data_IF_787890091517
#
_entry.id   IF_787890091517
#
_cell.length_a   1.000
_cell.length_b   1.000
_cell.length_c   1.000
_cell.angle_alpha   90.00
_cell.angle_beta   90.00
_cell.angle_gamma   90.00
#
_symmetry.space_group_name_H-M   'P 1'
#
loop_
_entity.id
_entity.type
_entity.pdbx_description
1 polymer ?
#
# COMPACT_ATOMS: atom_id res chain seq x y z
N UNK A 1 -9.99 13.73 -3.74
CA UNK A 1 -10.29 13.01 -4.16
C UNK A 1 -10.40 12.82 -5.37
N UNK A 2 -9.77 12.44 -6.82
CA UNK A 2 -10.75 12.52 -7.93
C UNK A 2 -11.27 10.95 -8.27
N UNK A 3 -12.00 11.31 -8.46
CA UNK A 3 -12.78 9.61 -8.78
C UNK A 3 -12.72 9.27 -10.60
N UNK A 4 -11.81 10.01 -10.66
CA UNK A 4 -12.17 10.14 -12.59
C UNK A 4 -10.86 8.75 -13.01
N UNK A 5 -11.70 7.99 -13.89
CA UNK A 5 -11.39 6.92 -15.15
C UNK A 5 -11.05 7.47 -16.23
N UNK A 6 -10.31 7.76 -16.86
CA UNK A 6 -9.76 7.64 -18.15
C UNK A 6 -11.06 6.94 -19.09
N UNK A 7 -11.40 7.57 -20.24
CA UNK A 7 -11.89 6.28 -21.45
C UNK A 7 -11.14 5.47 -22.14
N UNK A 8 -9.40 6.00 -21.68
CA UNK A 8 -8.84 4.41 -22.08
C UNK A 8 -8.49 3.60 -21.19
N UNK A 9 -8.99 3.81 -19.96
CA UNK A 9 -8.82 2.65 -18.55
C UNK A 9 -10.33 1.88 -18.19
N UNK A 10 -11.06 2.87 -19.05
CA UNK A 10 -12.33 1.99 -18.77
C UNK A 10 -12.51 0.78 -20.39
N UNK A 11 -11.81 0.95 -21.19
CA UNK A 11 -11.62 0.35 -22.39
C UNK A 11 -10.80 -0.78 -22.12
N UNK A 12 -9.75 -0.68 -21.22
CA UNK A 12 -8.59 -2.07 -20.82
C UNK A 12 -9.82 -2.72 -20.18
N UNK A 13 -10.01 -1.74 -18.82
CA UNK A 13 -10.79 -2.83 -17.29
C UNK A 13 -12.10 -3.22 -18.60
N UNK A 14 -12.78 -3.00 -19.27
CA UNK A 14 -13.65 -3.71 -20.21
C UNK A 14 -13.05 -5.10 -20.93
N UNK A 15 -11.74 -5.23 -21.29
CA UNK A 15 -11.09 -6.01 -22.16
C UNK A 15 -10.45 -6.86 -21.05
N UNK A 16 -10.12 -6.73 -19.95
CA UNK A 16 -9.31 -7.48 -18.72
C UNK A 16 -10.52 -8.15 -18.25
N UNK A 17 -11.45 -7.73 -17.89
CA UNK A 17 -12.82 -7.92 -17.38
C UNK A 17 -13.44 -9.19 -18.46
N UNK A 18 -13.30 -9.50 -20.01
CA UNK A 18 -14.10 -10.18 -20.95
C UNK A 18 -12.73 -11.22 -21.07
N UNK A 19 -11.35 -11.43 -20.31
CA UNK A 19 -10.08 -12.14 -20.76
C UNK A 19 -10.31 -12.88 -18.93
N UNK A 20 -10.62 -12.86 -17.90
CA UNK A 20 -10.51 -13.04 -16.41
C UNK A 20 -12.18 -13.05 -15.86
N UNK A 21 -11.71 -14.61 -15.48
CA UNK A 21 -13.26 -14.49 -14.61
C UNK A 21 -13.06 -14.71 -13.46
N UNK A 22 -14.06 -13.25 -12.99
CA UNK A 22 -13.63 -12.19 -11.86
C UNK A 22 -14.88 -11.83 -11.07
N UNK A 23 -15.15 -11.99 -10.16
CA UNK A 23 -16.38 -11.96 -9.83
C UNK A 23 -16.49 -10.60 -9.23
N UNK A 24 -17.75 -10.07 -9.42
CA UNK A 24 -18.63 -8.67 -9.11
C UNK A 24 -19.43 -9.20 -8.02
N UNK A 25 -19.16 -8.61 -7.27
CA UNK A 25 -19.15 -8.09 -5.73
C UNK A 25 -20.13 -6.72 -5.51
N UNK A 26 -20.09 -5.74 -6.36
CA UNK A 26 -20.33 -4.64 -6.08
C UNK A 26 -22.01 -5.02 -5.69
N UNK A 27 -22.73 -5.24 -6.06
CA UNK A 27 -24.02 -5.54 -4.97
C UNK A 27 -24.09 -5.79 -3.86
N UNK A 28 -23.38 -7.02 -3.26
CA UNK A 28 -22.78 -6.96 -1.61
C UNK A 28 -22.58 -6.28 -1.13
N UNK A 29 -21.51 -5.41 -1.38
CA UNK A 29 -20.68 -4.22 -1.59
C UNK A 29 -21.63 -2.94 -0.90
N UNK A 30 -22.32 -2.66 -1.63
CA UNK A 30 -23.67 -2.21 -1.34
C UNK A 30 -24.36 -1.96 -0.41
N UNK A 31 -25.08 -3.48 -0.61
CA UNK A 31 -25.97 -4.07 0.42
C UNK A 31 -25.08 -3.68 2.01
N UNK A 32 -23.95 -4.23 2.24
CA UNK A 32 -23.49 -4.42 3.35
C UNK A 32 -22.98 -2.64 4.13
N UNK A 33 -22.27 -2.18 3.45
CA UNK A 33 -22.15 -0.67 3.47
C UNK A 33 -20.89 -0.20 5.13
N UNK A 34 -19.35 -1.16 5.19
CA UNK A 34 -19.27 -1.45 5.74
C UNK A 34 -18.03 -0.46 5.81
N UNK A 35 -17.43 0.75 4.94
CA UNK A 35 -16.81 2.04 5.48
C UNK A 35 -16.86 2.69 6.35
N UNK A 36 -17.74 3.09 6.25
CA UNK A 36 -18.21 3.96 7.36
C UNK A 36 -17.80 3.42 9.14
N UNK A 37 -18.21 1.94 9.25
CA UNK A 37 -17.98 1.72 10.00
C UNK A 37 -16.78 1.17 10.46
N UNK A 38 -15.71 1.08 9.65
CA UNK A 38 -14.51 0.72 9.58
C UNK A 38 -13.98 1.75 9.74
N UNK A 39 -14.45 3.08 9.21
CA UNK A 39 -13.32 4.29 9.75
C UNK A 39 -14.05 4.11 10.98
N UNK A 40 -15.00 4.52 11.46
CA UNK A 40 -15.44 4.56 13.18
C UNK A 40 -15.20 3.87 14.15
N UNK A 41 -14.62 2.68 13.70
CA UNK A 41 -13.89 1.90 14.57
C UNK A 41 -12.81 2.16 14.94
N UNK A 42 -11.27 2.36 13.47
CA UNK A 42 -10.31 2.55 13.42
C UNK A 42 -9.96 3.90 14.58
N UNK A 43 -10.94 4.76 14.14
CA UNK A 43 -10.64 6.51 15.13
C UNK A 43 -11.27 6.05 16.70
N UNK A 44 -11.68 5.45 16.66
CA UNK A 44 -12.15 4.95 18.30
C UNK A 44 -10.91 4.41 19.09
N UNK A 45 -10.53 3.26 17.66
CA UNK A 45 -9.38 2.54 18.44
C UNK A 45 -8.30 3.29 18.59
N UNK A 46 -7.64 4.34 17.49
CA UNK A 46 -6.91 5.25 17.87
C UNK A 46 -6.59 6.33 19.02
N UNK A 47 -8.23 6.73 19.19
CA UNK A 47 -8.43 7.25 20.48
C UNK A 47 -8.15 6.80 21.85
N UNK A 48 -8.49 5.61 21.90
CA UNK A 48 -8.18 4.75 22.82
C UNK A 48 -7.42 3.96 23.09
N UNK A 49 -6.44 3.89 22.53
CA UNK A 49 -4.67 3.73 22.50
C UNK A 49 -4.10 5.09 22.49
N UNK A 50 -4.41 5.89 22.32
CA UNK A 50 -4.02 7.44 23.16
C UNK A 50 -4.29 7.64 24.36
N UNK A 51 -5.13 7.20 24.66
CA UNK A 51 -5.98 7.75 26.22
C UNK A 51 -4.89 6.43 27.29
N UNK A 52 -4.78 5.62 26.63
CA UNK A 52 -4.80 4.04 27.67
C UNK A 52 -2.99 3.76 27.41
N UNK A 53 -2.14 4.49 27.21
CA UNK A 53 -0.82 4.44 26.04
C UNK A 53 -0.14 3.63 27.58
N UNK A 54 -0.46 4.12 28.93
CA UNK A 54 -0.19 3.58 30.25
C UNK A 54 -0.10 1.71 30.25
N UNK A 55 -1.53 1.80 29.90
CA UNK A 55 -2.17 0.03 29.38
C UNK A 55 -1.68 -0.86 28.95
N UNK A 56 -1.14 0.02 27.50
CA UNK A 56 -0.82 -0.94 26.29
C UNK A 56 0.91 -1.21 26.76
N UNK A 57 1.97 -0.16 27.06
CA UNK A 57 2.82 -0.66 27.32
C UNK A 57 3.36 -1.90 28.52
N UNK A 58 2.19 -1.72 29.60
CA UNK A 58 2.51 -2.37 31.16
C UNK A 58 1.70 -3.84 30.99
N UNK A 59 0.25 -3.94 30.20
CA UNK A 59 -0.63 -4.61 30.29
C UNK A 59 -1.14 -5.01 28.97
N UNK A 60 -0.47 -5.76 28.10
CA UNK A 60 -0.74 -5.53 26.40
C UNK A 60 -2.25 -6.49 26.34
N UNK A 61 -1.98 -7.19 26.67
CA UNK A 61 -3.59 -8.45 27.38
C UNK A 61 -4.79 -8.04 27.41
N UNK A 62 -4.31 -7.23 28.53
CA UNK A 62 -5.67 -6.53 28.81
C UNK A 62 -6.06 -5.30 28.36
N UNK A 63 -4.67 -4.68 28.00
CA UNK A 63 -5.40 -3.36 26.47
C UNK A 63 -6.10 -4.41 25.24
N UNK A 64 -5.18 -5.59 24.83
CA UNK A 64 -5.55 -6.11 23.77
C UNK A 64 -7.37 -6.46 24.15
N UNK A 65 -8.22 -6.63 25.32
CA UNK A 65 -9.14 -7.49 25.27
C UNK A 65 -10.16 -6.21 25.41
N UNK A 66 -9.77 -5.19 25.91
CA UNK A 66 -10.10 -4.03 26.01
C UNK A 66 -10.93 -3.27 24.75
N UNK A 67 -9.73 -3.06 23.95
CA UNK A 67 -9.65 -2.42 22.27
C UNK A 67 -10.74 -3.30 21.89
N UNK A 68 -11.04 -4.83 21.67
CA UNK A 68 -11.72 -5.51 21.40
C UNK A 68 -13.05 -5.25 21.50
N UNK A 69 -13.44 -4.56 22.42
CA UNK A 69 -15.09 -4.10 22.92
C UNK A 69 -14.94 -2.77 22.21
N UNK A 70 -14.15 -2.10 22.52
CA UNK A 70 -13.79 -1.15 21.96
C UNK A 70 -14.15 -0.71 20.24
N UNK A 71 -13.76 -1.61 19.69
CA UNK A 71 -13.71 -1.79 18.17
C UNK A 71 -13.93 -2.97 17.26
N UNK A 72 -15.48 -3.56 18.13
CA UNK A 72 -15.84 -4.88 18.46
C UNK A 72 -16.44 -5.21 17.01
N UNK A 73 -16.79 -4.56 15.97
CA UNK A 73 -16.87 -4.56 14.58
C UNK A 73 -16.04 -5.05 13.50
N UNK A 74 -14.98 -4.30 13.95
CA UNK A 74 -13.46 -4.35 12.85
C UNK A 74 -12.80 -5.38 13.91
N UNK A 75 -12.82 -5.99 14.98
CA UNK A 75 -12.11 -7.02 15.35
C UNK A 75 -12.90 -8.03 14.96
N UNK A 76 -14.24 -8.78 15.18
CA UNK A 76 -15.20 -9.57 14.82
C UNK A 76 -14.74 -9.85 12.30
N UNK A 77 -15.09 -9.01 11.93
CA UNK A 77 -14.78 -8.86 10.61
C UNK A 77 -13.89 -8.77 9.69
N UNK A 78 -13.26 -7.94 10.35
CA UNK A 78 -11.32 -7.46 9.79
C UNK A 78 -10.15 -7.57 10.58
N UNK A 79 -10.29 -8.60 11.23
CA UNK A 79 -9.38 -8.68 12.42
C UNK A 79 -7.63 -8.68 11.87
N UNK A 80 -7.60 -8.11 10.75
CA UNK A 80 -6.05 -7.79 10.16
C UNK A 80 -6.10 -6.59 10.19
N UNK A 81 -6.92 -5.84 9.82
CA UNK A 81 -6.63 -4.14 10.33
C UNK A 81 -6.76 -3.73 11.93
N UNK A 82 -7.63 -4.71 12.47
CA UNK A 82 -7.69 -4.60 13.74
C UNK A 82 -6.35 -4.81 14.38
N UNK A 83 -5.65 -5.60 14.14
CA UNK A 83 -4.36 -5.92 14.89
C UNK A 83 -3.05 -5.12 14.43
N UNK A 84 -2.94 -4.74 12.93
CA UNK A 84 -2.44 -3.52 12.26
C UNK A 84 -2.43 -2.27 13.11
N UNK A 85 -3.74 -1.55 12.99
CA UNK A 85 -4.32 -0.37 14.03
C UNK A 85 -3.51 -0.59 14.88
N UNK A 86 -3.59 -1.75 16.12
CA UNK A 86 -2.80 -1.78 17.14
C UNK A 86 -1.64 -1.62 17.50
N UNK A 87 -0.74 -2.19 16.70
CA UNK A 87 0.87 -2.23 16.33
C UNK A 87 1.12 -1.23 15.73
N UNK A 88 0.32 -0.11 15.42
CA UNK A 88 0.69 0.89 14.86
C UNK A 88 1.24 0.92 12.78
N UNK A 89 1.13 -0.33 12.82
CA UNK A 89 1.64 -0.66 11.21
C UNK A 89 0.75 -0.58 9.44
N UNK A 90 -0.17 0.79 10.50
CA UNK A 90 -0.92 0.67 9.22
C UNK A 90 -0.60 2.68 8.94
N UNK A 91 -0.52 2.40 7.32
CA UNK A 91 -0.70 4.13 7.30
C UNK A 91 -1.94 4.66 6.90
N UNK A 92 -2.35 5.14 7.96
CA UNK A 92 -3.42 6.14 7.86
C UNK A 92 -3.84 7.02 6.94
N UNK A 93 -3.35 7.75 6.24
CA UNK A 93 -3.52 8.17 5.01
C UNK A 93 -4.10 7.63 3.54
N UNK A 94 -3.34 6.20 3.70
CA UNK A 94 -3.55 5.03 2.25
C UNK A 94 -5.15 4.80 3.10
N UNK A 95 -5.27 4.44 4.18
CA UNK A 95 -6.32 3.57 4.54
C UNK A 95 -7.56 4.55 4.63
N UNK A 96 -7.51 5.46 4.50
CA UNK A 96 -8.51 6.93 4.56
C UNK A 96 -8.74 7.08 3.08
N UNK A 97 -8.23 6.72 1.75
CA UNK A 97 -8.49 6.79 0.93
C UNK A 97 -8.65 5.53 -0.01
N UNK A 98 -8.15 5.15 0.39
CA UNK A 98 -9.46 3.21 0.15
C UNK A 98 -10.35 3.25 0.91
N UNK A 99 -10.69 3.58 1.83
CA UNK A 99 -11.83 3.61 2.41
C UNK A 99 -12.95 4.49 1.93
N UNK A 100 -12.40 5.59 1.23
CA UNK A 100 -12.94 6.76 0.31
C UNK A 100 -13.56 6.32 -1.08
N UNK A 101 -12.73 5.15 -1.27
CA UNK A 101 -13.19 4.25 -2.62
C UNK A 101 -14.46 3.14 -2.31
N UNK A 102 -14.09 2.71 -1.36
CA UNK A 102 -14.89 1.70 -0.73
C UNK A 102 -16.00 2.21 -0.33
N UNK A 103 -16.74 3.63 0.04
CA UNK A 103 -17.32 4.46 0.00
C UNK A 103 -18.36 4.87 -1.02
N UNK A 104 -17.45 5.16 -2.22
CA UNK A 104 -17.67 5.15 -3.30
C UNK A 104 -18.48 4.49 -4.46
N UNK A 105 -17.91 2.95 -3.92
CA UNK A 105 -19.02 2.02 -4.15
C UNK A 105 -20.00 1.80 -3.78
N UNK A 106 -20.24 2.03 -2.75
CA UNK A 106 -21.24 1.83 -1.88
C UNK A 106 -22.15 2.91 -2.08
N UNK A 107 -22.03 4.07 -2.09
CA UNK A 107 -22.83 5.32 -2.84
C UNK A 107 -23.11 5.31 -4.20
N UNK A 108 -22.86 3.88 -4.56
CA UNK A 108 -23.19 3.69 -6.36
C UNK A 108 -22.59 4.79 -7.61
N UNK A 109 -21.39 5.24 -7.11
CA UNK A 109 -20.85 6.40 -7.85
C UNK A 109 -19.55 5.59 -9.15
N UNK A 110 -19.77 4.25 -8.41
CA UNK A 110 -18.09 3.56 -9.58
C UNK A 110 -18.86 2.02 -8.80
N UNK A 111 -18.65 1.24 -9.51
CA UNK A 111 -18.43 -0.30 -9.54
C UNK A 111 -17.64 -0.94 -9.01
N UNK A 112 -17.15 -2.24 -8.26
CA UNK A 112 -16.42 -2.64 -7.71
C UNK A 112 -15.30 -2.62 -9.12
N UNK A 113 -15.37 -2.91 -10.18
CA UNK A 113 -14.16 -3.12 -10.78
C UNK A 113 -13.43 -1.41 -11.26
N UNK A 114 -14.27 -0.70 -11.06
CA UNK A 114 -13.66 0.55 -11.59
C UNK A 114 -12.92 1.40 -10.29
N UNK A 115 -13.55 0.57 -8.91
CA UNK A 115 -12.98 1.08 -7.61
C UNK A 115 -11.50 0.24 -7.68
N UNK A 116 -11.54 -0.79 -7.59
CA UNK A 116 -10.00 -1.79 -8.29
C UNK A 116 -8.98 -0.32 -8.74
N UNK A 117 -9.33 -0.38 -10.19
CA UNK A 117 -8.43 0.42 -11.27
C UNK A 117 -8.33 1.72 -9.88
N UNK A 118 -9.41 2.65 -9.41
CA UNK A 118 -9.02 3.50 -8.27
C UNK A 118 -8.18 2.93 -7.40
N UNK A 119 -8.13 2.15 -6.63
CA UNK A 119 -7.47 1.48 -5.70
C UNK A 119 -5.79 1.63 -6.44
N UNK A 120 -6.31 0.71 -7.69
CA UNK A 120 -4.52 0.41 -8.44
C UNK A 120 -3.85 1.78 -8.70
N UNK A 121 -4.36 2.83 -9.08
CA UNK A 121 -3.86 4.41 -8.97
C UNK A 121 -3.33 4.74 -7.77
N UNK A 122 -4.08 4.61 -6.47
CA UNK A 122 -3.25 5.09 -5.29
C UNK A 122 -1.99 4.25 -4.88
N UNK A 123 -2.44 2.92 -4.89
CA UNK A 123 -1.13 1.93 -4.85
C UNK A 123 -0.01 2.12 -5.51
N UNK A 124 -0.21 2.23 -6.71
CA UNK A 124 0.86 3.28 -7.99
C UNK A 124 1.43 4.47 -7.38
N UNK A 125 0.96 5.47 -7.23
CA UNK A 125 1.07 6.68 -6.90
C UNK A 125 2.22 6.52 -5.38
N UNK A 126 1.72 5.72 -4.32
CA UNK A 126 2.27 5.26 -3.13
C UNK A 126 3.68 4.54 -3.48
N UNK A 127 3.80 3.60 -4.47
CA UNK A 127 5.11 2.87 -4.89
C UNK A 127 6.18 3.88 -5.39
N UNK A 128 5.63 4.82 -6.36
CA UNK A 128 6.51 5.96 -7.10
C UNK A 128 6.77 7.09 -6.36
N UNK A 129 6.11 7.62 -5.15
CA UNK A 129 6.48 8.63 -4.35
C UNK A 129 7.50 7.78 -3.17
N UNK A 130 7.54 6.19 -2.78
CA UNK A 130 8.83 5.37 -2.11
C UNK A 130 9.92 5.26 -2.76
N UNK A 131 9.81 5.23 -3.99
CA UNK A 131 10.83 5.16 -4.95
C UNK A 131 11.97 6.22 -5.01
N UNK A 132 10.91 7.09 -5.52
CA UNK A 132 11.56 8.46 -5.05
C UNK A 132 12.48 8.83 -4.15
N UNK A 133 11.83 8.75 -2.85
CA UNK A 133 12.35 9.01 -1.75
C UNK A 133 13.65 8.19 -1.09
N UNK A 134 13.33 6.70 -1.78
CA UNK A 134 14.64 5.71 -1.72
C UNK A 134 15.61 6.21 -2.48
N UNK A 135 15.82 6.47 -3.46
CA UNK A 135 16.83 7.12 -4.53
C UNK A 135 16.94 8.80 -4.06
N UNK A 136 16.23 9.31 -3.59
CA UNK A 136 16.66 10.84 -3.07
C UNK A 136 17.64 10.36 -1.53
N UNK A 137 17.34 9.30 -0.99
CA UNK A 137 18.15 9.28 0.01
C UNK A 137 19.39 8.61 0.03
N UNK A 138 19.40 7.53 -1.05
CA UNK A 138 20.82 7.22 -1.78
C UNK A 138 21.44 7.96 -2.38
N UNK A 139 20.84 9.09 -3.13
CA UNK A 139 21.92 10.12 -3.09
C UNK A 139 22.14 11.29 -2.51
N UNK A 140 21.40 11.24 -1.34
CA UNK A 140 22.10 12.03 0.10
C UNK A 140 23.07 11.08 0.93
N UNK A 141 23.28 10.15 0.70
CA UNK A 141 24.46 8.86 1.10
C UNK A 141 25.08 8.65 0.76
N UNK A 142 25.58 9.13 -0.54
CA UNK A 142 26.58 9.12 -1.36
C UNK A 142 27.40 10.09 -1.90
N UNK A 143 26.10 11.65 -1.74
CA UNK A 143 26.88 12.71 -1.99
C UNK A 143 28.04 12.44 -0.91
N UNK A 144 29.34 12.76 -1.05
CA UNK A 144 29.97 13.02 -0.16
C UNK A 144 30.37 14.42 -0.76
N UNK A 145 30.61 15.28 0.47
CA UNK A 145 31.23 16.80 0.05
C UNK A 145 32.39 17.01 -0.73
N UNK A 146 32.16 17.57 -1.61
CA UNK A 146 33.41 18.05 -2.95
C UNK A 146 34.71 17.80 -1.72
N UNK A 147 35.47 16.96 -1.76
CA UNK A 147 36.66 17.52 -2.04
C UNK A 147 37.49 17.72 -3.03
N UNK A 148 37.82 18.51 -4.02
CA UNK A 148 38.43 19.00 -4.81
C UNK A 148 40.20 18.10 -4.43
N UNK A 149 40.02 16.57 -4.89
CA UNK A 149 41.30 15.97 -5.09
C UNK A 149 41.04 15.26 -6.42
N UNK A 150 41.49 15.75 -7.40
CA UNK A 150 41.17 15.26 -8.91
C UNK A 150 42.45 13.81 -9.34
N UNK A 151 42.07 13.00 -8.15
CA UNK A 151 43.01 11.95 -8.39
C UNK A 151 42.24 11.15 -9.49
N UNK A 152 43.27 10.62 -10.77
CA UNK A 152 43.12 10.69 -11.97
C UNK A 152 42.43 8.99 -11.95
N UNK A 153 40.97 9.06 -12.05
CA UNK A 153 40.21 7.64 -12.43
C UNK A 153 40.92 6.75 -13.51
N UNK A 154 41.49 5.32 -13.31
CA UNK A 154 41.37 4.68 -14.70
C UNK A 154 40.88 4.79 -15.61
N UNK A 155 40.95 4.59 -17.26
CA UNK A 155 40.37 4.88 -18.47
C UNK A 155 39.70 3.71 -17.71
N UNK A 156 37.95 3.84 -18.04
CA UNK A 156 37.43 2.89 -18.14
C UNK A 156 37.61 1.55 -19.79
N UNK A 157 37.72 0.60 -18.55
CA UNK A 157 37.93 -0.51 -18.93
C UNK A 157 37.12 -0.75 -20.05
N UNK A 158 37.26 -1.11 -21.19
CA UNK A 158 36.18 -1.26 -22.23
C UNK A 158 35.37 -2.76 -21.71
N UNK A 159 33.90 -2.82 -20.86
CA UNK A 159 33.49 -3.96 -20.83
C UNK A 159 33.30 -4.92 -21.96
N UNK A 160 33.48 -5.69 -22.18
CA UNK A 160 33.20 -6.82 -23.12
C UNK A 160 31.80 -7.10 -22.62
N UNK A 161 30.15 -7.37 -23.72
CA UNK A 161 29.10 -7.28 -23.38
C UNK A 161 28.81 -8.50 -23.58
N UNK A 162 29.71 -9.61 -22.51
CA UNK A 162 29.47 -11.04 -22.43
C UNK A 162 27.86 -11.16 -22.83
N UNK A 163 27.52 -12.08 -23.28
CA UNK A 163 26.76 -12.65 -23.81
C UNK A 163 26.05 -13.47 -22.36
N UNK A 164 24.62 -13.89 -21.91
CA UNK A 164 24.05 -14.54 -21.23
C UNK A 164 24.67 -16.09 -21.49
N UNK A 165 24.73 -16.88 -22.48
CA UNK A 165 25.03 -17.88 -22.74
C UNK A 165 26.96 -18.21 -22.68
N UNK A 166 27.61 -17.20 -23.33
CA UNK A 166 28.92 -17.29 -22.74
C UNK A 166 29.35 -16.92 -21.06
N UNK A 167 28.49 -16.27 -20.09
CA UNK A 167 28.72 -15.95 -19.16
C UNK A 167 28.41 -17.33 -18.35
N UNK A 168 27.16 -18.08 -18.84
CA UNK A 168 26.86 -19.93 -18.39
C UNK A 168 28.12 -20.80 -19.01
N UNK A 169 28.88 -20.92 -19.67
CA UNK A 169 30.00 -21.95 -20.54
C UNK A 169 31.24 -21.59 -19.12
N UNK A 170 31.22 -20.22 -19.19
CA UNK A 170 32.45 -19.74 -18.11
C UNK A 170 32.19 -20.34 -16.75
N UNK A 171 31.16 -20.62 -16.27
CA UNK A 171 30.97 -21.13 -14.80
C UNK A 171 31.19 -22.56 -14.94
N UNK A 172 30.18 -23.06 -15.89
CA UNK A 172 30.16 -24.93 -16.08
C UNK A 172 31.79 -25.21 -16.20
N UNK A 173 32.83 -24.74 -16.40
CA UNK A 173 34.45 -24.87 -17.06
C UNK A 173 35.55 -24.67 -15.70
N UNK A 174 35.27 -24.12 -14.42
CA UNK A 174 35.39 -24.00 -13.48
C UNK A 174 35.37 -24.82 -12.36
#
# INVERSE_FOLDING_TARGET
MDLYISPQEKLDLKRLLKTSDCENNTEHIRKVKHSSKIQQDIMELVTFKKQNSKLYDTKPDRFELEARNVAHFLYMNYPDIFRKVINNEINYEIMIRLLYILKAIEDEKVDQHEGSVLVGKELKDLYLDSAIRHGNNLDKKYKTPDNDTVESSPPPVEEKLISWKEYKTNITNT
#
